data_IF_066628270250
#
_entry.id   IF_066628270250
#
_cell.length_a   1.000
_cell.length_b   1.000
_cell.length_c   1.000
_cell.angle_alpha   90.00
_cell.angle_beta   90.00
_cell.angle_gamma   90.00
#
_symmetry.space_group_name_H-M   'P 1'
#
loop_
_entity.id
_entity.type
_entity.pdbx_description
1 polymer ?
#
# COMPACT_ATOMS: atom_id res chain seq x y z
N UNK A 1 14.94 14.00 1.84
CA UNK A 1 14.40 12.93 1.74
C UNK A 1 13.05 12.54 2.54
N UNK A 2 11.64 11.54 1.84
CA UNK A 2 10.84 11.57 2.75
C UNK A 2 11.37 10.25 3.28
N UNK A 3 10.35 10.43 4.45
CA UNK A 3 10.66 9.02 5.65
C UNK A 3 10.00 7.93 5.40
N UNK A 4 11.06 6.63 6.00
CA UNK A 4 9.98 5.29 6.19
C UNK A 4 8.64 5.51 6.41
N UNK A 5 8.44 5.86 7.69
CA UNK A 5 7.05 6.29 8.25
C UNK A 5 6.00 7.21 7.08
N UNK A 6 6.39 7.99 6.84
CA UNK A 6 5.69 8.97 5.61
C UNK A 6 5.42 7.69 4.41
N UNK A 7 5.88 6.92 3.83
CA UNK A 7 5.85 5.89 2.63
C UNK A 7 4.99 5.61 3.06
N UNK A 8 5.19 4.87 4.58
CA UNK A 8 4.39 3.64 5.38
C UNK A 8 2.64 4.08 5.48
N UNK A 9 2.82 5.23 5.90
CA UNK A 9 1.69 6.02 6.09
C UNK A 9 0.55 6.42 4.76
N UNK A 10 1.59 6.90 4.08
CA UNK A 10 0.94 6.92 2.76
C UNK A 10 0.52 5.69 2.19
N UNK A 11 0.99 4.52 2.01
CA UNK A 11 0.89 3.18 1.25
C UNK A 11 -0.35 3.07 2.40
N UNK A 12 -0.59 3.03 3.58
CA UNK A 12 -1.67 2.68 4.54
C UNK A 12 -3.10 3.00 3.74
N UNK A 13 -3.01 4.53 3.91
CA UNK A 13 -3.82 5.49 3.61
C UNK A 13 -4.40 5.00 1.94
N UNK A 14 -4.29 4.63 1.03
CA UNK A 14 -4.30 4.07 -0.49
C UNK A 14 -4.93 2.73 -0.10
N UNK A 15 -4.26 1.97 1.25
CA UNK A 15 -5.18 0.73 0.94
C UNK A 15 -6.52 0.77 1.42
N UNK A 16 -6.38 1.59 2.82
CA UNK A 16 -7.76 2.31 3.21
C UNK A 16 -8.69 2.46 2.11
N UNK A 17 -8.14 3.20 1.46
CA UNK A 17 -9.54 3.57 0.47
C UNK A 17 -9.62 3.09 -0.95
N UNK A 18 -8.68 1.83 -1.18
CA UNK A 18 -9.16 0.44 -1.89
C UNK A 18 -10.04 -0.41 -1.53
N UNK A 19 -9.99 -0.41 -0.01
CA UNK A 19 -10.99 -1.00 0.90
C UNK A 19 -12.03 -0.17 0.89
N UNK A 20 -11.64 1.12 0.73
CA UNK A 20 -13.46 2.13 0.96
C UNK A 20 -14.55 2.02 0.17
N UNK A 21 -16.06 1.70 0.53
CA UNK A 21 -16.86 1.74 0.02
C UNK A 21 -17.36 3.45 -0.21
N UNK A 22 -16.60 4.15 -0.31
CA UNK A 22 -16.55 5.67 -0.20
C UNK A 22 -16.24 6.18 -1.64
N UNK A 23 -15.28 5.45 -2.17
CA UNK A 23 -14.54 5.27 -3.69
C UNK A 23 -15.07 4.72 -4.49
N UNK A 24 -15.31 5.36 -6.03
CA UNK A 24 -15.55 4.31 -7.12
C UNK A 24 -14.82 3.15 -7.45
N UNK A 25 -15.64 2.21 -7.73
CA UNK A 25 -14.76 1.10 -8.16
C UNK A 25 -13.49 0.84 -9.39
N UNK A 26 -13.48 1.66 -10.06
CA UNK A 26 -12.52 2.11 -10.46
C UNK A 26 -11.09 2.44 -10.41
N UNK A 27 -11.48 3.38 -9.50
CA UNK A 27 -10.07 3.53 -8.55
C UNK A 27 -9.36 3.03 -7.44
N UNK A 28 -10.38 1.88 -7.37
CA UNK A 28 -9.92 1.01 -5.62
C UNK A 28 -8.39 0.37 -6.38
N UNK A 29 -8.40 -0.24 -7.88
CA UNK A 29 -7.22 -0.71 -8.48
C UNK A 29 -6.31 0.25 -8.29
N UNK A 30 -6.07 1.42 -9.03
CA UNK A 30 -5.36 2.42 -8.87
C UNK A 30 -4.73 2.89 -7.70
N UNK A 31 -5.33 2.75 -6.33
CA UNK A 31 -5.21 2.92 -5.48
C UNK A 31 -4.27 1.73 -4.53
N UNK A 32 -3.99 0.46 -4.95
CA UNK A 32 -3.65 -0.64 -4.65
C UNK A 32 -2.15 -0.46 -5.26
N UNK A 33 -2.35 0.14 -6.96
CA UNK A 33 -0.85 0.09 -7.46
C UNK A 33 0.00 1.41 -7.37
N UNK A 34 -0.34 2.17 -6.96
CA UNK A 34 0.16 3.43 -5.68
C UNK A 34 0.72 2.99 -4.73
N UNK A 35 -0.40 2.17 -3.79
CA UNK A 35 0.25 1.25 -2.54
C UNK A 35 1.72 0.68 -3.06
N UNK A 36 1.38 -0.17 -3.87
CA UNK A 36 2.64 -1.22 -4.19
C UNK A 36 4.05 -0.28 -4.81
N UNK A 37 3.60 0.89 -5.83
CA UNK A 37 5.20 2.00 -5.97
C UNK A 37 5.26 1.93 -4.57
N UNK A 38 5.03 2.41 -3.74
CA UNK A 38 5.06 2.76 -2.08
C UNK A 38 5.72 1.62 -1.08
N UNK A 39 5.67 0.35 -1.84
CA UNK A 39 5.97 -0.45 -1.17
C UNK A 39 7.48 -1.18 -1.36
N UNK A 40 7.55 -0.72 -3.01
CA UNK A 40 9.20 -0.69 -3.75
C UNK A 40 10.01 0.25 -3.43
N UNK A 41 9.54 1.32 -2.92
CA UNK A 41 10.17 2.53 -2.52
C UNK A 41 11.14 2.36 -1.29
N UNK A 42 9.84 1.56 -0.49
CA UNK A 42 10.40 1.24 1.00
C UNK A 42 11.74 0.54 1.05
N UNK A 43 11.34 -0.62 0.37
CA UNK A 43 12.28 -2.13 -0.16
C UNK A 43 13.56 -1.66 -0.50
N UNK A 44 13.81 -0.30 -1.68
CA UNK A 44 15.02 0.13 -1.88
C UNK A 44 15.89 1.08 -1.74
N UNK A 45 14.74 2.11 -0.40
CA UNK A 45 15.26 3.21 0.21
C UNK A 45 15.59 3.11 1.37
N UNK A 46 14.91 2.32 2.36
CA UNK A 46 15.03 2.35 3.42
C UNK A 46 15.92 1.53 3.68
N UNK A 47 16.86 0.86 3.34
CA UNK A 47 17.56 -0.79 4.08
C UNK A 47 17.06 -1.31 5.33
N UNK A 48 17.45 -1.87 5.66
CA UNK A 48 16.82 -2.66 6.53
C UNK A 48 15.10 -2.63 7.04
N UNK A 49 14.86 -1.61 7.29
CA UNK A 49 14.37 -0.69 8.32
C UNK A 49 12.82 -0.48 7.19
N UNK A 50 13.89 -0.20 5.83
CA UNK A 50 12.72 0.16 4.49
C UNK A 50 11.79 -1.45 4.42
N UNK A 51 12.97 -2.53 4.39
CA UNK A 51 12.35 -3.82 3.52
C UNK A 51 11.49 -4.29 5.10
N UNK A 52 11.58 -4.08 5.94
CA UNK A 52 10.46 -4.24 7.00
C UNK A 52 9.43 -3.97 6.97
N UNK A 53 9.34 -2.78 6.75
CA UNK A 53 7.75 -1.70 6.10
C UNK A 53 7.60 -2.27 4.80
N UNK A 54 8.53 -2.04 3.68
CA UNK A 54 7.91 -3.01 2.53
C UNK A 54 6.97 -4.25 3.20
N UNK A 55 7.61 -5.06 3.70
CA UNK A 55 6.63 -6.45 4.12
C UNK A 55 5.43 -6.04 5.08
N UNK A 56 5.30 -5.23 5.44
CA UNK A 56 4.09 -5.29 6.07
C UNK A 56 3.14 -4.48 5.56
N UNK A 57 3.53 -4.00 4.32
CA UNK A 57 2.89 -2.94 3.17
C UNK A 57 2.27 -4.18 2.20
N UNK A 58 2.92 -4.89 1.73
CA UNK A 58 2.93 -6.04 0.92
C UNK A 58 2.21 -7.02 1.33
N UNK A 59 1.95 -7.37 2.74
CA UNK A 59 0.85 -8.20 3.37
C UNK A 59 -0.31 -7.41 3.03
N UNK A 60 -0.68 -6.61 3.76
CA UNK A 60 -1.83 -5.38 3.45
C UNK A 60 -2.25 -5.17 2.27
N UNK A 61 -1.68 -5.07 0.81
CA UNK A 61 -2.07 -5.32 -0.15
C UNK A 61 -2.47 -6.59 -0.37
N UNK A 62 -2.11 -7.92 0.06
CA UNK A 62 -2.52 -8.44 -0.71
C UNK A 62 -3.74 -9.12 0.35
N UNK A 63 -3.87 -9.15 1.15
CA UNK A 63 -4.96 -8.41 1.84
C UNK A 63 -6.16 -7.89 1.40
N UNK A 64 -5.69 -6.36 1.00
CA UNK A 64 -7.15 -5.94 -0.05
C UNK A 64 -7.27 -6.62 -1.34
N UNK A 65 -6.02 -6.69 -1.98
CA UNK A 65 -6.99 -7.47 -3.38
C UNK A 65 -7.01 -8.81 -2.91
N UNK A 66 -7.31 -9.77 -2.35
CA UNK A 66 -7.97 -10.85 -1.28
C UNK A 66 -9.50 -10.34 -1.43
N UNK A 67 -9.64 -9.26 -0.79
CA UNK A 67 -10.80 -8.76 -0.45
C UNK A 67 -11.78 -8.41 -1.68
N UNK A 68 -10.83 -7.53 -2.24
CA UNK A 68 -11.51 -6.66 -3.85
C UNK A 68 -11.96 -8.26 -4.64
N UNK A 69 -11.26 -9.66 -4.73
CA UNK A 69 -11.87 -10.36 -5.43
C UNK A 69 -13.11 -11.73 -4.77
N UNK A 70 -13.47 -11.43 -3.45
CA UNK A 70 -14.62 -11.56 -2.90
C UNK A 70 -15.81 -10.73 -2.56
N UNK A 71 -15.60 -9.41 -2.90
CA UNK A 71 -17.08 -8.61 -3.38
C UNK A 71 -17.73 -8.30 -4.91
#
# INVERSE_FOLDING_TARGET
MISIESIESRASQLIERALSDRDPHHYRLVFLEWATAFELLLSDEGGEKGRAAALRVQDRIQHARATMLEA
#
